data_IF_769215180657
#
_entry.id   IF_769215180657
#
_cell.length_a   1.000
_cell.length_b   1.000
_cell.length_c   1.000
_cell.angle_alpha   90.00
_cell.angle_beta   90.00
_cell.angle_gamma   90.00
#
_symmetry.space_group_name_H-M   'P 1'
#
loop_
_entity.id
_entity.type
_entity.pdbx_description
1 polymer ?
#
# COMPACT_ATOMS: atom_id res chain seq x y z
N UNK A 1 18.99 -21.71 24.48
CA UNK A 1 18.30 -21.26 23.25
C UNK A 1 19.01 -19.87 23.36
N UNK A 2 19.56 -19.27 22.39
CA UNK A 2 19.69 -18.29 21.97
C UNK A 2 19.23 -17.93 20.64
N UNK A 3 17.87 -17.12 20.46
CA UNK A 3 17.30 -16.86 19.34
C UNK A 3 17.67 -15.81 19.04
N UNK A 4 17.30 -15.24 17.89
CA UNK A 4 18.36 -14.45 16.94
C UNK A 4 17.26 -13.97 15.73
N UNK A 5 16.67 -12.54 15.65
CA UNK A 5 15.89 -12.01 14.53
C UNK A 5 16.97 -11.83 13.59
N UNK A 6 16.99 -12.27 12.24
CA UNK A 6 17.94 -12.10 10.99
C UNK A 6 17.38 -11.10 10.25
N UNK A 7 17.57 -10.12 9.46
CA UNK A 7 17.12 -9.56 8.30
C UNK A 7 18.09 -9.69 7.32
N UNK A 8 18.00 -10.28 6.01
CA UNK A 8 18.63 -9.76 4.84
C UNK A 8 17.77 -9.55 3.64
N UNK A 9 18.42 -8.71 2.54
CA UNK A 9 17.42 -8.85 1.49
C UNK A 9 17.99 -9.90 0.66
N UNK A 10 17.11 -10.57 0.16
CA UNK A 10 17.30 -12.08 -0.96
C UNK A 10 16.80 -11.63 -2.04
N UNK A 11 17.47 -12.27 -3.11
CA UNK A 11 17.12 -12.04 -4.19
C UNK A 11 15.83 -13.41 -4.40
N UNK A 12 14.48 -12.33 -5.10
CA UNK A 12 13.29 -13.48 -5.33
C UNK A 12 13.81 -14.28 -6.61
N UNK A 13 14.23 -15.49 -6.31
CA UNK A 13 14.59 -16.02 -7.43
C UNK A 13 14.16 -17.72 -6.90
N UNK A 14 13.99 -18.57 -7.72
CA UNK A 14 13.83 -19.84 -7.21
C UNK A 14 15.39 -20.50 -6.70
N UNK A 15 15.41 -20.96 -5.18
CA UNK A 15 16.70 -21.54 -4.79
C UNK A 15 17.16 -20.75 -4.07
N UNK A 16 16.79 -18.86 -3.68
CA UNK A 16 17.97 -18.24 -3.38
C UNK A 16 17.47 -18.30 -1.48
N UNK A 17 16.14 -18.53 -1.49
CA UNK A 17 16.03 -18.37 -0.39
C UNK A 17 16.56 -20.07 0.76
N UNK A 18 16.56 -20.77 -0.27
CA UNK A 18 17.19 -22.16 0.24
C UNK A 18 18.36 -22.47 0.38
N UNK A 19 19.08 -21.48 -0.32
CA UNK A 19 21.18 -21.32 -0.14
C UNK A 19 20.83 -20.64 1.00
N UNK A 20 20.48 -19.61 1.71
CA UNK A 20 20.54 -18.86 3.06
C UNK A 20 20.06 -19.93 3.69
N UNK A 21 18.83 -20.52 4.23
CA UNK A 21 18.58 -21.39 5.00
C UNK A 21 19.29 -22.35 5.12
N UNK A 22 19.90 -23.13 3.91
CA UNK A 22 21.31 -24.51 4.30
C UNK A 22 22.21 -23.93 4.77
N UNK A 23 22.89 -22.69 4.33
CA UNK A 23 23.82 -21.75 5.29
C UNK A 23 23.53 -21.69 6.75
N UNK A 24 22.01 -21.08 7.00
CA UNK A 24 22.01 -21.32 8.55
C UNK A 24 21.97 -22.46 9.19
N UNK A 25 21.34 -23.67 8.58
CA UNK A 25 21.73 -24.89 9.14
C UNK A 25 23.23 -25.25 9.40
N UNK A 26 24.09 -24.93 8.41
CA UNK A 26 24.87 -25.67 8.26
C UNK A 26 26.40 -25.06 9.30
N UNK A 27 25.90 -23.84 9.93
CA UNK A 27 26.08 -22.90 10.91
C UNK A 27 25.72 -23.46 12.28
N UNK A 28 24.86 -24.53 12.17
CA UNK A 28 23.80 -25.41 13.57
C UNK A 28 22.56 -24.27 13.51
N UNK A 29 22.25 -23.40 13.12
CA UNK A 29 21.18 -23.00 13.06
C UNK A 29 20.04 -23.48 12.47
N UNK A 30 18.75 -23.17 13.90
CA UNK A 30 18.02 -23.90 13.57
C UNK A 30 16.24 -22.73 13.32
N UNK A 31 16.10 -22.26 12.00
CA UNK A 31 14.96 -21.47 11.67
C UNK A 31 13.78 -21.97 11.90
N UNK A 32 13.49 -21.09 14.04
CA UNK A 32 11.97 -21.69 14.16
C UNK A 32 10.64 -20.00 13.71
N UNK A 33 11.28 -19.62 12.95
CA UNK A 33 10.23 -18.42 11.63
C UNK A 33 10.75 -18.00 10.96
N UNK A 34 9.68 -17.52 9.77
CA UNK A 34 9.89 -16.82 8.75
C UNK A 34 9.30 -15.81 8.27
N UNK A 35 9.20 -14.95 7.60
CA UNK A 35 8.07 -13.95 7.79
C UNK A 35 8.96 -13.26 6.55
N UNK A 36 7.94 -12.98 5.33
CA UNK A 36 8.60 -12.38 4.19
C UNK A 36 8.17 -10.52 3.80
N UNK A 37 8.88 -9.67 4.27
CA UNK A 37 8.59 -8.25 4.31
C UNK A 37 8.64 -7.62 3.07
N UNK A 38 7.48 -6.64 2.37
CA UNK A 38 8.17 -5.39 1.45
C UNK A 38 8.73 -4.43 2.06
N UNK A 39 10.05 -4.28 1.40
CA UNK A 39 10.77 -3.08 1.99
C UNK A 39 10.81 -2.03 0.75
N UNK A 40 11.12 -0.56 0.67
CA UNK A 40 10.91 0.41 -0.28
C UNK A 40 12.21 -0.09 -1.46
N UNK A 41 13.68 -0.83 -0.83
CA UNK A 41 14.68 -0.95 -1.57
C UNK A 41 14.05 -2.75 -2.33
N UNK A 42 13.55 -3.39 -2.00
CA UNK A 42 13.03 -4.68 -2.10
C UNK A 42 12.27 -5.86 -1.53
N UNK A 43 12.30 -7.01 -1.74
CA UNK A 43 11.80 -8.17 -0.35
C UNK A 43 12.57 -8.41 0.94
N UNK A 44 12.14 -8.00 1.79
CA UNK A 44 13.38 -8.36 2.93
C UNK A 44 12.71 -9.43 3.67
N UNK A 45 13.79 -10.77 3.83
CA UNK A 45 13.04 -11.96 4.65
C UNK A 45 13.91 -11.55 5.94
N UNK A 46 12.71 -11.91 6.88
CA UNK A 46 13.28 -11.86 8.52
C UNK A 46 13.23 -13.32 8.88
N UNK A 47 14.52 -13.90 9.46
CA UNK A 47 14.35 -15.11 9.98
C UNK A 47 14.27 -15.08 11.69
N UNK A 48 13.59 -15.88 12.25
CA UNK A 48 13.97 -16.26 13.62
C UNK A 48 14.62 -17.46 13.59
N UNK A 49 16.10 -17.35 14.17
CA UNK A 49 16.70 -18.59 13.99
C UNK A 49 17.65 -18.74 15.98
N UNK A 50 17.27 -20.42 16.48
CA UNK A 50 17.99 -20.59 17.42
C UNK A 50 19.40 -20.95 16.67
N UNK A 51 20.45 -20.06 17.53
CA UNK A 51 21.48 -19.98 17.51
C UNK A 51 22.45 -20.99 18.59
N UNK A 52 22.95 -22.44 18.30
CA UNK A 52 23.84 -22.85 19.70
C UNK A 52 25.45 -21.76 19.36
N UNK A 53 25.19 -21.27 20.30
CA UNK A 53 26.63 -20.60 21.09
C UNK A 53 26.89 -19.19 19.85
N UNK A 54 27.42 -18.77 19.15
CA UNK A 54 27.82 -17.58 18.83
C UNK A 54 27.48 -17.68 17.24
N UNK A 55 26.74 -16.37 16.61
CA UNK A 55 25.69 -16.09 15.23
C UNK A 55 26.98 -15.32 14.44
N UNK A 56 28.00 -14.89 15.12
CA UNK A 56 28.57 -14.17 14.08
C UNK A 56 28.80 -14.74 12.32
N UNK A 57 29.19 -16.58 12.42
CA UNK A 57 29.85 -17.54 11.75
C UNK A 57 28.11 -17.04 10.72
N UNK A 58 26.88 -17.57 11.50
CA UNK A 58 26.39 -17.58 10.68
C UNK A 58 25.67 -15.93 9.70
N UNK A 59 25.75 -15.17 10.42
CA UNK A 59 25.07 -13.85 9.77
C UNK A 59 26.26 -13.62 8.61
N UNK A 60 27.64 -13.90 9.04
CA UNK A 60 28.75 -13.82 7.76
C UNK A 60 28.21 -14.44 6.38
N UNK A 61 28.00 -15.79 6.58
CA UNK A 61 27.33 -16.68 5.66
C UNK A 61 26.18 -16.01 4.89
N UNK A 62 25.22 -15.48 5.87
CA UNK A 62 23.98 -15.18 5.36
C UNK A 62 24.72 -13.53 4.14
N UNK A 63 25.19 -12.64 5.18
CA UNK A 63 25.92 -11.38 4.44
C UNK A 63 26.05 -12.03 2.79
N UNK A 64 27.09 -12.69 2.81
CA UNK A 64 27.72 -13.44 1.51
C UNK A 64 26.85 -13.47 -0.13
N UNK A 65 25.05 -13.68 0.73
CA UNK A 65 24.08 -14.47 -0.08
C UNK A 65 23.02 -13.53 -0.34
N UNK A 66 23.43 -12.36 0.61
CA UNK A 66 22.35 -11.40 0.19
C UNK A 66 22.71 -10.29 -0.79
N UNK A 67 21.26 -9.34 -1.51
CA UNK A 67 21.45 -8.70 -2.31
C UNK A 67 22.45 -7.67 -2.27
N UNK A 68 22.64 -7.15 -0.70
CA UNK A 68 23.30 -6.56 -0.58
C UNK A 68 23.82 -6.64 1.17
N UNK A 69 24.95 -6.40 0.99
CA UNK A 69 25.95 -6.88 2.19
C UNK A 69 25.32 -6.21 3.63
N UNK A 70 24.33 -5.82 3.49
CA UNK A 70 23.16 -4.99 4.95
C UNK A 70 22.66 -6.73 5.58
N UNK A 71 23.49 -7.18 6.17
CA UNK A 71 22.67 -8.27 7.51
C UNK A 71 22.15 -7.60 8.78
N UNK A 72 20.98 -7.29 9.44
CA UNK A 72 20.94 -6.74 10.46
C UNK A 72 20.59 -8.14 11.18
N UNK A 73 21.07 -8.33 12.83
CA UNK A 73 21.35 -9.81 13.60
C UNK A 73 20.80 -8.89 14.84
N UNK A 74 19.58 -9.02 15.51
CA UNK A 74 19.47 -8.27 16.82
C UNK A 74 19.21 -9.77 17.64
N UNK A 75 19.03 -9.94 19.35
CA UNK A 75 18.61 -10.89 19.89
C UNK A 75 16.90 -10.86 19.79
N UNK A 76 16.34 -12.09 19.62
CA UNK A 76 14.87 -12.84 19.54
C UNK A 76 14.39 -12.74 20.63
N UNK A 77 13.12 -12.70 21.06
CA UNK A 77 12.59 -13.18 21.93
C UNK A 77 11.50 -14.22 21.89
N UNK A 78 11.17 -15.33 22.79
CA UNK A 78 10.66 -16.64 22.61
C UNK A 78 9.41 -16.32 22.25
N UNK A 79 8.56 -15.21 22.61
CA UNK A 79 7.35 -14.79 22.38
C UNK A 79 7.22 -14.38 20.82
N UNK A 80 8.53 -13.97 20.24
CA UNK A 80 8.36 -14.12 18.45
C UNK A 80 7.87 -14.98 17.99
N UNK A 81 8.22 -16.28 18.31
CA UNK A 81 7.92 -17.97 17.66
C UNK A 81 6.69 -18.01 17.70
N UNK A 82 5.62 -17.37 17.63
CA UNK A 82 4.31 -17.23 18.37
C UNK A 82 3.35 -17.13 17.12
N UNK A 83 2.32 -17.62 17.23
CA UNK A 83 1.09 -17.73 15.69
C UNK A 83 0.98 -15.96 16.25
N UNK A 84 1.76 -15.15 15.32
CA UNK A 84 1.15 -13.99 14.97
C UNK A 84 0.02 -13.74 14.46
N UNK A 85 -1.12 -14.67 13.76
CA UNK A 85 -2.28 -14.51 13.52
C UNK A 85 -3.25 -14.38 14.12
N UNK A 86 -3.04 -15.87 15.43
CA UNK A 86 -3.59 -15.63 17.18
C UNK A 86 -4.01 -14.45 17.55
N UNK A 87 -2.54 -14.52 17.78
CA UNK A 87 -2.03 -13.07 18.57
C UNK A 87 -2.94 -11.72 18.32
N UNK A 88 -2.63 -11.22 16.57
CA UNK A 88 -3.40 -10.33 16.43
C UNK A 88 -5.27 -10.25 16.67
N UNK A 89 -5.60 -11.40 16.10
CA UNK A 89 -7.04 -11.44 16.54
C UNK A 89 -7.43 -11.51 18.02
N UNK A 90 -6.18 -12.16 19.04
CA UNK A 90 -6.58 -11.79 20.36
C UNK A 90 -6.65 -10.07 20.91
N UNK A 91 -5.59 -9.59 20.50
CA UNK A 91 -5.44 -8.05 20.87
C UNK A 91 -6.49 -7.32 20.26
N UNK A 92 -7.34 -7.44 18.80
CA UNK A 92 -8.35 -7.02 17.97
C UNK A 92 -9.44 -7.39 19.06
N UNK A 93 -9.80 -8.52 19.74
CA UNK A 93 -10.76 -8.86 20.09
C UNK A 93 -10.81 -7.92 21.60
N UNK A 94 -9.57 -7.88 22.07
CA UNK A 94 -9.26 -7.09 23.58
C UNK A 94 -9.84 -5.48 23.68
N UNK A 95 -9.28 -5.15 22.56
CA UNK A 95 -9.54 -3.64 22.01
C UNK A 95 -10.98 -3.19 21.81
N UNK A 96 -11.97 -4.57 21.32
CA UNK A 96 -13.09 -3.74 21.29
C UNK A 96 -14.19 -3.71 22.50
N UNK A 97 -13.10 -4.51 23.94
CA UNK A 97 -14.01 -3.71 25.35
C UNK A 97 -13.06 -2.80 25.73
N UNK A 98 -11.60 -2.52 24.97
CA UNK A 98 -10.76 -1.78 26.33
C UNK A 98 -9.97 -0.74 24.96
N UNK A 99 -10.69 -0.15 23.56
CA UNK A 99 -9.98 0.37 23.27
C UNK A 99 -8.72 1.81 23.40
N UNK A 100 -8.87 2.15 24.95
CA UNK A 100 -7.54 2.77 24.98
C UNK A 100 -6.28 2.06 25.58
N UNK A 101 -6.64 0.83 24.99
CA UNK A 101 -5.17 -0.09 25.35
C UNK A 101 -4.79 -0.05 24.07
N UNK A 102 -5.17 0.81 23.06
CA UNK A 102 -4.27 0.50 21.69
C UNK A 102 -3.03 0.80 21.61
N UNK A 103 -2.71 2.07 22.23
CA UNK A 103 -0.93 1.86 22.69
C UNK A 103 -0.48 0.55 23.03
N UNK A 104 -0.69 0.23 24.03
CA UNK A 104 -0.02 -0.83 24.57
C UNK A 104 -0.48 -2.25 23.64
N UNK A 105 -1.18 -2.80 22.65
CA UNK A 105 -1.84 -3.63 22.08
C UNK A 105 -0.92 -2.74 20.80
N UNK A 106 -0.83 -1.90 20.43
CA UNK A 106 0.24 -1.81 18.76
C UNK A 106 1.49 -2.32 19.08
N UNK A 107 2.25 -1.96 20.26
CA UNK A 107 3.17 -2.34 21.47
C UNK A 107 3.57 -3.73 20.93
N UNK A 108 2.88 -4.45 21.44
CA UNK A 108 2.84 -5.63 21.41
C UNK A 108 2.49 -6.47 19.95
N UNK A 109 1.69 -5.84 19.27
CA UNK A 109 1.69 -6.60 17.60
C UNK A 109 3.15 -6.39 17.06
N UNK A 110 3.66 -4.97 17.05
CA UNK A 110 4.54 -4.81 16.16
C UNK A 110 6.20 -5.50 17.24
N UNK A 111 5.87 -5.65 18.43
CA UNK A 111 7.16 -6.63 19.01
C UNK A 111 7.91 -4.74 19.42
N UNK A 112 7.45 -3.42 19.77
CA UNK A 112 7.86 -2.37 20.27
C UNK A 112 8.65 -1.98 21.17
N UNK A 113 9.45 -1.02 21.42
CA UNK A 113 9.85 -0.89 22.80
C UNK A 113 9.08 -0.02 23.70
N UNK A 114 8.57 1.03 22.88
CA UNK A 114 7.52 2.23 23.52
C UNK A 114 6.24 2.19 22.65
N UNK A 115 5.11 2.47 22.66
CA UNK A 115 4.12 2.73 22.46
C UNK A 115 3.34 4.30 22.83
N UNK A 116 3.20 4.83 22.41
CA UNK A 116 2.43 6.38 23.11
C UNK A 116 1.23 6.88 22.35
N UNK A 117 0.31 7.40 22.84
CA UNK A 117 -0.34 8.68 22.52
C UNK A 117 -0.03 9.55 22.09
N UNK A 118 0.04 10.22 20.72
CA UNK A 118 0.36 11.67 20.52
C UNK A 118 -0.42 12.68 19.66
N UNK A 119 -0.33 13.61 19.44
CA UNK A 119 -0.99 14.39 18.38
C UNK A 119 -0.74 14.61 17.41
N UNK A 120 -1.47 14.80 16.10
CA UNK A 120 -0.97 14.63 14.63
C UNK A 120 -0.37 16.49 14.38
N UNK A 121 -1.04 17.00 15.21
CA UNK A 121 -0.72 18.46 15.12
C UNK A 121 0.89 18.85 15.53
N UNK A 122 1.86 19.20 15.62
CA UNK A 122 2.94 19.02 15.96
C UNK A 122 3.05 20.35 17.32
N UNK A 123 3.48 20.05 18.34
CA UNK A 123 4.51 20.87 18.81
C UNK A 123 5.94 20.52 17.87
N UNK A 124 6.53 21.80 17.24
CA UNK A 124 7.40 21.65 16.40
C UNK A 124 8.68 20.47 17.36
N UNK A 125 9.77 20.03 16.74
CA UNK A 125 10.59 18.52 17.15
C UNK A 125 11.45 19.31 17.65
N UNK A 126 11.37 18.75 18.88
CA UNK A 126 13.29 19.43 19.99
C UNK A 126 14.30 18.54 19.20
N UNK A 127 13.71 17.68 18.82
CA UNK A 127 15.31 16.71 18.25
C UNK A 127 14.99 16.12 16.96
N UNK A 128 16.25 15.53 16.33
CA UNK A 128 16.42 14.95 15.12
C UNK A 128 15.10 13.44 15.12
N UNK A 129 13.89 13.24 14.82
CA UNK A 129 13.51 12.65 14.47
C UNK A 129 14.36 11.55 13.75
N UNK A 130 14.95 10.03 14.38
CA UNK A 130 15.38 8.94 13.32
C UNK A 130 14.52 7.93 12.53
N UNK A 131 13.87 8.56 11.39
CA UNK A 131 13.00 8.53 10.70
C UNK A 131 12.49 6.80 10.81
N UNK A 132 13.22 5.83 10.65
CA UNK A 132 13.10 4.74 10.03
C UNK A 132 12.37 3.90 11.71
N UNK A 133 13.15 4.10 12.81
CA UNK A 133 13.09 3.61 13.97
C UNK A 133 12.10 3.75 14.66
N UNK A 134 11.07 5.00 14.52
CA UNK A 134 9.96 5.73 15.17
C UNK A 134 9.00 5.19 14.13
N UNK A 135 7.30 4.90 14.40
CA UNK A 135 6.34 4.92 13.28
C UNK A 135 5.09 5.30 14.52
N UNK A 136 4.60 6.17 13.20
CA UNK A 136 3.68 7.27 13.74
C UNK A 136 2.31 6.40 13.04
N UNK A 137 1.37 5.96 13.42
CA UNK A 137 0.03 5.64 13.42
C UNK A 137 -0.76 6.56 13.29
N UNK A 138 -1.55 7.18 12.33
CA UNK A 138 -2.24 8.27 12.69
C UNK A 138 -3.99 6.98 13.51
N UNK A 139 -5.03 7.70 14.41
CA UNK A 139 -6.28 7.06 15.15
C UNK A 139 -7.14 8.14 14.87
N UNK A 140 -7.52 8.62 13.78
CA UNK A 140 -8.62 9.61 13.34
C UNK A 140 -7.52 11.11 13.09
N UNK A 141 -8.31 11.80 12.93
CA UNK A 141 -7.79 13.06 12.04
C UNK A 141 -6.91 14.26 13.13
N UNK A 142 -6.78 13.69 14.83
CA UNK A 142 -5.87 14.59 15.77
C UNK A 142 -5.44 13.53 16.90
N UNK A 143 -5.26 12.38 16.32
CA UNK A 143 -4.27 11.62 17.53
C UNK A 143 -3.72 10.53 16.64
N UNK A 144 -2.68 10.40 17.33
CA UNK A 144 -2.00 8.73 16.89
C UNK A 144 -1.19 8.23 17.73
N UNK A 145 -0.96 7.18 17.47
CA UNK A 145 0.27 6.31 18.19
C UNK A 145 1.48 6.41 17.69
N UNK A 146 2.64 6.25 18.63
CA UNK A 146 3.92 7.11 18.37
C UNK A 146 4.67 5.25 18.60
N UNK A 147 5.26 4.61 18.42
CA UNK A 147 5.94 3.65 18.50
C UNK A 147 7.37 4.01 18.21
N UNK A 148 8.41 3.00 18.90
CA UNK A 148 9.34 3.72 18.82
C UNK A 148 10.37 1.99 19.07
N UNK A 149 11.09 1.81 18.47
CA UNK A 149 11.86 0.42 18.42
C UNK A 149 13.30 0.73 18.06
N UNK A 150 14.63 1.18 19.12
CA UNK A 150 15.64 1.64 18.46
C UNK A 150 16.88 0.24 17.87
N UNK A 151 16.50 -0.73 17.65
CA UNK A 151 17.18 -2.26 17.02
C UNK A 151 16.99 -2.27 15.92
N UNK A 152 16.23 -1.76 15.14
CA UNK A 152 15.67 -1.74 14.28
C UNK A 152 14.27 -1.59 13.52
N UNK A 153 14.16 -0.66 12.23
CA UNK A 153 13.19 0.06 11.29
C UNK A 153 12.06 -1.23 11.55
N UNK A 154 10.70 -0.37 11.10
CA UNK A 154 9.57 -0.55 10.94
C UNK A 154 9.35 -0.67 9.39
N UNK A 155 8.77 -2.19 9.36
CA UNK A 155 8.50 -2.09 7.54
C UNK A 155 7.31 -1.98 7.52
N UNK A 156 7.28 -1.28 5.70
CA UNK A 156 5.69 -1.27 5.52
C UNK A 156 4.64 -2.22 5.86
N UNK A 157 4.97 -3.81 5.93
CA UNK A 157 4.09 -4.58 6.55
C UNK A 157 3.92 -4.27 8.10
N UNK A 158 4.56 -3.43 8.51
CA UNK A 158 4.46 -3.30 10.13
C UNK A 158 3.51 -2.32 10.66
N UNK A 159 3.59 -1.13 9.16
CA UNK A 159 2.85 -0.20 9.34
C UNK A 159 1.49 -0.46 9.04
N UNK A 160 1.63 -1.11 8.16
CA UNK A 160 0.02 -1.18 7.45
C UNK A 160 -0.99 -2.18 8.58
N UNK A 161 0.23 -3.33 9.27
CA UNK A 161 -0.64 -4.11 10.59
C UNK A 161 -1.40 -3.64 11.65
N UNK A 162 -0.52 -1.89 11.82
CA UNK A 162 -0.72 -1.11 12.47
C UNK A 162 -1.71 -0.31 12.35
N UNK A 163 -2.14 0.13 11.60
CA UNK A 163 -3.03 0.82 10.49
C UNK A 163 -4.20 -0.27 10.56
N UNK A 164 -4.35 -1.11 10.61
CA UNK A 164 -5.25 -2.44 10.31
C UNK A 164 -5.65 -2.74 11.67
N UNK A 165 -4.89 -2.69 12.84
CA UNK A 165 -5.84 -2.64 13.93
C UNK A 165 -6.26 -1.29 14.43
N UNK A 166 -5.70 -0.11 14.25
CA UNK A 166 -6.46 0.96 14.71
C UNK A 166 -7.92 0.85 13.46
N UNK A 167 -7.73 0.42 12.48
CA UNK A 167 -9.16 0.66 11.62
C UNK A 167 -10.38 0.00 12.42
N UNK A 168 -9.97 -1.54 13.22
CA UNK A 168 -10.44 -2.21 13.59
C UNK A 168 -11.11 -2.10 14.55
N UNK A 169 -10.60 -0.91 15.41
CA UNK A 169 -11.44 -0.59 16.55
C UNK A 169 -11.94 0.88 16.46
N UNK A 170 -11.62 1.62 15.44
CA UNK A 170 -12.36 2.72 14.86
C UNK A 170 -13.91 2.39 15.07
N UNK A 171 -14.76 3.31 14.95
CA UNK A 171 -15.86 3.30 14.19
C UNK A 171 -16.20 2.98 13.25
N UNK A 172 -16.86 2.50 12.11
CA UNK A 172 -16.80 2.02 10.96
C UNK A 172 -17.44 3.62 10.28
N UNK A 173 -16.23 3.85 9.57
CA UNK A 173 -16.79 5.13 8.55
C UNK A 173 -17.24 4.65 7.65
N UNK A 174 -18.55 5.16 6.90
CA UNK A 174 -19.67 4.99 6.22
C UNK A 174 -18.80 4.04 4.73
N UNK A 175 -19.58 4.02 3.74
CA UNK A 175 -18.85 3.59 3.05
C UNK A 175 -18.32 5.07 2.17
N UNK A 176 -16.95 4.16 1.81
CA UNK A 176 -16.05 5.02 1.43
C UNK A 176 -16.76 6.08 -0.09
N UNK A 177 -16.97 7.08 0.03
CA UNK A 177 -17.63 8.20 -1.57
C UNK A 177 -16.77 7.32 -2.95
N UNK A 178 -17.45 6.75 -3.57
CA UNK A 178 -16.85 6.55 -4.60
C UNK A 178 -17.38 6.71 -5.87
N UNK A 179 -18.26 8.40 -5.43
CA UNK A 179 -18.39 9.10 -6.48
C UNK A 179 -18.28 10.62 -6.02
N UNK A 180 -18.14 11.44 -7.02
CA UNK A 180 -18.09 12.77 -6.62
C UNK A 180 -17.10 13.88 -7.90
N UNK A 181 -16.75 14.93 -7.35
CA UNK A 181 -15.74 15.88 -8.51
C UNK A 181 -14.45 15.69 -8.15
N UNK A 182 -13.33 15.70 -9.53
CA UNK A 182 -11.94 15.89 -8.92
C UNK A 182 -11.11 17.57 -9.56
N UNK A 183 -10.44 17.88 -9.31
CA UNK A 183 -9.66 18.33 -9.92
C UNK A 183 -8.45 18.43 -10.41
N UNK A 184 -7.59 18.35 -11.65
CA UNK A 184 -6.16 17.99 -11.95
C UNK A 184 -5.66 18.98 -12.19
N UNK A 185 -4.57 18.88 -12.24
CA UNK A 185 -2.84 19.84 -11.81
C UNK A 185 -3.29 21.06 -13.21
N UNK A 186 -3.79 21.06 -14.05
CA UNK A 186 -4.29 21.78 -14.98
C UNK A 186 -5.34 22.45 -14.75
N UNK A 187 -6.37 22.44 -13.86
CA UNK A 187 -7.38 23.09 -13.20
C UNK A 187 -8.34 22.12 -14.36
N UNK A 188 -8.13 20.75 -14.77
CA UNK A 188 -9.60 20.33 -15.13
C UNK A 188 -10.49 19.99 -14.23
N UNK A 189 -11.83 20.39 -14.02
CA UNK A 189 -12.84 19.85 -13.10
C UNK A 189 -13.27 18.22 -13.80
N UNK A 190 -13.09 17.18 -13.26
CA UNK A 190 -13.70 16.00 -13.86
C UNK A 190 -15.08 15.35 -13.11
N UNK A 191 -16.12 14.94 -12.75
CA UNK A 191 -16.85 13.90 -12.44
C UNK A 191 -16.56 12.75 -12.38
N UNK A 192 -16.63 11.89 -11.53
CA UNK A 192 -16.02 10.46 -11.08
C UNK A 192 -16.79 9.81 -10.58
N UNK A 193 -17.15 8.66 -10.98
CA UNK A 193 -18.12 7.40 -10.49
C UNK A 193 -17.85 6.28 -10.31
N UNK A 194 -18.56 5.44 -9.78
CA UNK A 194 -18.19 3.82 -9.79
C UNK A 194 -18.83 3.66 -11.26
N UNK A 195 -17.68 2.83 -11.73
CA UNK A 195 -18.78 1.75 -12.85
C UNK A 195 -19.77 1.06 -12.38
N UNK A 196 -20.79 0.63 -12.48
CA UNK A 196 -21.99 -0.28 -12.66
C UNK A 196 -22.34 -0.95 -13.95
N UNK A 197 -23.49 -1.93 -13.91
CA UNK A 197 -23.66 -2.95 -15.30
C UNK A 197 -24.00 -2.05 -16.06
N UNK A 198 -24.50 -0.52 -16.09
CA UNK A 198 -25.66 0.14 -17.12
C UNK A 198 -24.49 0.88 -17.66
N UNK A 199 -22.86 1.06 -17.40
CA UNK A 199 -21.80 1.41 -18.27
C UNK A 199 -21.42 1.07 -18.58
N UNK A 200 -21.87 -0.12 -19.63
CA UNK A 200 -21.08 -1.27 -20.09
C UNK A 200 -20.75 -0.43 -21.51
N UNK A 201 -21.79 0.25 -22.52
CA UNK A 201 -21.86 0.90 -23.81
C UNK A 201 -20.44 2.05 -23.34
N UNK A 202 -21.12 3.08 -22.43
CA UNK A 202 -20.32 4.11 -22.33
C UNK A 202 -18.60 3.97 -22.30
N UNK A 203 -18.45 2.50 -21.64
CA UNK A 203 -17.06 2.59 -21.58
C UNK A 203 -15.99 1.89 -22.72
N UNK A 204 -17.73 1.49 -23.64
CA UNK A 204 -16.62 0.72 -24.58
C UNK A 204 -16.30 2.01 -25.54
N UNK A 205 -17.11 2.88 -25.34
CA UNK A 205 -17.02 4.02 -26.68
C UNK A 205 -15.93 4.61 -26.36
N UNK A 206 -15.52 4.90 -24.68
CA UNK A 206 -14.20 5.40 -24.60
C UNK A 206 -12.82 4.58 -24.88
N UNK A 207 -13.21 3.15 -25.25
CA UNK A 207 -12.08 2.41 -25.16
C UNK A 207 -12.00 2.38 -26.76
N UNK A 208 -12.96 2.51 -27.49
CA UNK A 208 -12.87 2.67 -29.16
C UNK A 208 -12.37 3.66 -29.59
N UNK A 209 -12.41 5.01 -28.58
CA UNK A 209 -11.53 6.34 -28.99
C UNK A 209 -9.80 6.29 -28.31
N UNK A 210 -9.91 5.11 -28.21
CA UNK A 210 -8.11 5.51 -27.47
C UNK A 210 -7.58 4.54 -28.85
N UNK A 211 -6.06 5.27 -28.48
CA UNK A 211 -5.40 4.71 -29.43
C UNK A 211 -4.69 3.34 -29.44
N UNK A 212 -4.25 2.28 -30.33
CA UNK A 212 -3.75 1.23 -30.20
C UNK A 212 -2.44 1.81 -29.49
N UNK A 213 -1.56 2.44 -29.15
CA UNK A 213 -0.77 2.26 -27.98
C UNK A 213 -1.26 2.68 -26.48
N UNK A 214 -2.23 3.74 -26.75
CA UNK A 214 -3.28 3.30 -25.45
C UNK A 214 -3.58 2.34 -24.85
N UNK A 215 -4.15 1.19 -25.97
CA UNK A 215 -4.86 0.12 -25.25
C UNK A 215 -3.68 -1.11 -25.13
N UNK A 216 -2.97 -0.57 -25.94
CA UNK A 216 -1.28 -1.69 -25.60
C UNK A 216 -0.62 -1.71 -24.54
N UNK A 217 -0.86 -0.07 -24.06
CA UNK A 217 -0.16 0.11 -22.53
C UNK A 217 -0.95 0.11 -21.19
N UNK A 218 -2.34 -0.29 -21.65
CA UNK A 218 -3.16 -0.76 -20.74
C UNK A 218 -3.66 -2.32 -19.69
N UNK A 219 -3.62 -3.02 -21.38
CA UNK A 219 -3.92 -4.39 -21.69
C UNK A 219 -2.54 -5.58 -22.33
N UNK A 220 -1.48 -5.03 -22.19
CA UNK A 220 0.08 -5.66 -22.50
C UNK A 220 -0.33 -6.38 -23.77
N UNK A 221 -1.45 -5.85 -24.74
CA UNK A 221 -1.63 -6.45 -25.96
C UNK A 221 -2.95 -5.36 -26.52
N UNK A 222 -2.53 -5.60 -28.04
CA UNK A 222 -3.63 -4.73 -28.58
C UNK A 222 -5.13 -4.77 -28.55
N UNK A 223 -5.93 -4.50 -27.83
CA UNK A 223 -7.18 -4.52 -27.45
C UNK A 223 -8.17 -3.98 -28.36
N UNK A 224 -8.86 -4.38 -29.92
CA UNK A 224 -9.54 -3.60 -30.40
C UNK A 224 -11.18 -3.18 -29.65
N UNK A 225 -11.63 -3.93 -28.84
CA UNK A 225 -12.55 -4.11 -28.14
C UNK A 225 -12.77 -4.33 -26.47
N UNK A 226 -13.67 -4.11 -25.72
CA UNK A 226 -13.98 -4.26 -24.58
C UNK A 226 -14.97 -5.45 -24.88
N UNK A 227 -14.79 -7.14 -24.59
CA UNK A 227 -15.57 -7.71 -24.19
C UNK A 227 -16.75 -7.91 -22.99
N UNK A 228 -17.79 -7.97 -23.66
CA UNK A 228 -18.77 -8.63 -22.15
C UNK A 228 -18.17 -9.16 -21.03
N UNK A 229 -17.43 -9.88 -21.14
CA UNK A 229 -16.69 -10.69 -19.91
C UNK A 229 -15.84 -9.55 -19.45
N UNK A 230 -15.15 -8.84 -19.91
CA UNK A 230 -14.13 -7.63 -19.45
C UNK A 230 -14.82 -6.91 -18.75
N UNK A 231 -16.15 -6.44 -18.96
CA UNK A 231 -16.85 -5.37 -18.45
C UNK A 231 -17.55 -5.83 -17.44
N UNK A 232 -18.18 -7.05 -17.38
CA UNK A 232 -18.36 -7.78 -16.09
C UNK A 232 -17.72 -7.68 -15.04
N UNK A 233 -15.88 -8.12 -15.27
CA UNK A 233 -15.29 -7.85 -14.44
C UNK A 233 -14.91 -6.28 -13.64
N UNK A 234 -15.18 -5.59 -14.60
CA UNK A 234 -14.90 -4.01 -14.24
C UNK A 234 -15.87 -3.84 -13.40
N UNK A 235 -17.23 -4.47 -13.09
CA UNK A 235 -18.68 -4.15 -12.22
C UNK A 235 -18.58 -4.46 -10.80
N UNK A 236 -17.70 -5.91 -11.23
CA UNK A 236 -17.74 -6.90 -10.07
C UNK A 236 -16.76 -6.23 -9.00
N UNK A 237 -17.47 -6.01 -7.52
CA UNK A 237 -17.13 -5.60 -6.27
C UNK A 237 -15.84 -6.84 -5.76
N UNK A 238 -16.58 -7.68 -6.27
CA UNK A 238 -15.43 -9.05 -5.92
C UNK A 238 -14.06 -9.08 -6.17
N UNK A 239 -13.84 -8.35 -7.68
CA UNK A 239 -12.77 -8.20 -8.11
C UNK A 239 -11.79 -6.76 -8.11
N UNK A 240 -12.76 -5.86 -7.22
CA UNK A 240 -12.34 -4.55 -6.56
C UNK A 240 -13.18 -3.17 -6.99
N UNK A 241 -12.45 -2.07 -7.10
CA UNK A 241 -13.47 -0.92 -7.60
C UNK A 241 -12.84 -0.83 -9.09
N UNK A 242 -13.84 -0.23 -9.81
CA UNK A 242 -13.41 0.69 -11.10
C UNK A 242 -14.37 1.78 -11.25
N UNK A 243 -13.17 2.72 -10.74
CA UNK A 243 -13.78 4.16 -11.49
C UNK A 243 -13.71 5.01 -12.78
N UNK A 244 -14.82 5.69 -13.16
CA UNK A 244 -15.12 6.23 -14.70
C UNK A 244 -14.85 7.87 -14.58
N UNK A 245 -14.26 8.63 -15.15
CA UNK A 245 -14.27 10.34 -15.12
C UNK A 245 -14.90 10.30 -16.20
N UNK A 246 -15.11 11.78 -16.28
CA UNK A 246 -15.86 12.48 -17.21
C UNK A 246 -15.58 13.81 -16.66
N UNK A 247 -15.78 14.48 -18.22
CA UNK A 247 -15.56 16.43 -17.93
C UNK A 247 -17.06 16.65 -16.76
N UNK A 248 -17.00 17.36 -15.98
CA UNK A 248 -18.09 18.17 -14.89
C UNK A 248 -18.98 18.18 -15.64
N UNK A 249 -19.10 19.08 -16.96
CA UNK A 249 -19.81 19.90 -17.26
C UNK A 249 -20.96 18.25 -18.33
N UNK A 250 -20.48 17.48 -18.40
CA UNK A 250 -21.40 16.55 -18.87
C UNK A 250 -20.41 15.61 -20.17
N UNK A 251 -21.04 14.43 -20.77
CA UNK A 251 -20.18 13.95 -22.06
C UNK A 251 -19.92 12.46 -21.37
N UNK A 252 -19.31 11.97 -22.22
CA UNK A 252 -18.49 10.58 -22.12
C UNK A 252 -17.40 10.35 -21.45
N UNK A 253 -17.69 9.26 -20.93
CA UNK A 253 -16.28 9.08 -20.00
C UNK A 253 -14.93 8.90 -20.61
N UNK A 254 -13.92 10.17 -20.30
CA UNK A 254 -12.30 10.31 -21.15
C UNK A 254 -11.25 9.19 -20.09
N UNK A 255 -11.87 8.74 -19.14
CA UNK A 255 -10.92 8.00 -18.38
C UNK A 255 -11.52 6.43 -17.44
N UNK A 256 -10.73 5.60 -17.52
CA UNK A 256 -10.61 4.30 -16.30
C UNK A 256 -9.73 4.79 -15.36
N UNK A 257 -9.82 4.23 -13.90
CA UNK A 257 -9.34 3.85 -13.22
C UNK A 257 -9.38 2.89 -12.28
N UNK A 258 -8.83 1.36 -12.47
CA UNK A 258 -9.04 0.35 -11.59
C UNK A 258 -7.96 0.12 -10.72
N UNK A 259 -8.52 -0.13 -9.05
CA UNK A 259 -8.16 -0.75 -7.82
C UNK A 259 -8.32 -1.73 -7.90
N UNK A 260 -7.75 -3.17 -8.44
CA UNK A 260 -8.05 -5.05 -7.93
C UNK A 260 -7.49 -5.35 -7.04
N UNK A 261 -7.90 -6.40 -5.72
CA UNK A 261 -7.38 -7.17 -5.57
C UNK A 261 -6.79 -7.67 -6.03
N UNK A 262 -5.48 -8.39 -4.94
CA UNK A 262 -4.14 -9.29 -5.53
C UNK A 262 -4.49 -10.40 -4.41
N UNK A 263 -3.62 -11.46 -4.81
CA UNK A 263 -3.57 -12.58 -3.81
C UNK A 263 -2.97 -12.24 -2.91
N UNK A 264 -1.53 -11.14 -2.59
CA UNK A 264 -0.91 -10.77 -1.78
C UNK A 264 -1.63 -10.25 -1.01
N UNK A 265 -2.43 -10.45 0.81
CA UNK A 265 -3.12 -10.06 1.62
C UNK A 265 -2.77 -8.28 1.72
N UNK A 266 -3.86 -7.04 1.47
CA UNK A 266 -3.49 -5.75 1.98
C UNK A 266 -2.92 -5.30 0.71
N UNK A 267 -2.35 -5.66 -0.42
CA UNK A 267 -1.97 -5.24 -1.54
C UNK A 267 -3.02 -5.01 -2.81
N UNK A 268 -2.96 -3.81 -3.16
CA UNK A 268 -4.11 -3.29 -4.11
C UNK A 268 -3.20 -3.27 -5.69
N UNK A 269 -3.54 -3.60 -6.56
CA UNK A 269 -3.25 -3.14 -7.94
C UNK A 269 -3.97 -2.09 -8.72
N UNK A 270 -3.08 -1.24 -9.31
CA UNK A 270 -3.69 0.40 -9.75
C UNK A 270 -3.58 0.16 -11.58
N UNK A 271 -4.65 0.54 -12.06
CA UNK A 271 -4.21 0.56 -13.71
C UNK A 271 -5.44 1.49 -14.00
N UNK A 272 -4.80 2.20 -15.01
CA UNK A 272 -5.25 3.17 -15.56
C UNK A 272 -5.74 2.98 -16.95
N UNK A 273 -6.61 3.63 -17.82
CA UNK A 273 -6.96 3.92 -19.05
C UNK A 273 -7.28 5.55 -19.38
N UNK A 274 -6.76 6.28 -19.97
CA UNK A 274 -6.63 7.67 -20.33
C UNK A 274 -7.09 7.96 -21.91
N UNK A 275 -8.34 8.60 -22.09
CA UNK A 275 -8.30 8.95 -23.89
C UNK A 275 -7.27 9.58 -24.36
N UNK A 276 -6.41 9.78 -25.34
CA UNK A 276 -5.19 10.41 -26.01
C UNK A 276 -5.03 12.11 -26.01
N UNK A 277 -6.41 12.46 -26.46
CA UNK A 277 -6.45 13.76 -26.20
C UNK A 277 -6.51 14.34 -24.94
N UNK A 278 -7.20 13.37 -23.71
CA UNK A 278 -6.46 14.20 -22.52
C UNK A 278 -5.36 13.94 -21.66
N UNK A 279 -4.43 13.34 -22.71
CA UNK A 279 -3.44 12.88 -21.56
C UNK A 279 -2.48 14.00 -21.40
N UNK A 280 -1.59 14.10 -19.94
CA UNK A 280 -0.73 15.20 -20.08
C UNK A 280 -1.46 16.25 -19.28
N UNK A 281 -2.74 16.09 -19.25
CA UNK A 281 -3.84 17.04 -18.26
C UNK A 281 -3.62 16.81 -16.85
N UNK A 282 -3.25 16.08 -16.34
CA UNK A 282 -3.00 15.27 -15.00
C UNK A 282 -3.99 14.42 -14.93
N UNK A 283 -4.90 14.13 -15.62
CA UNK A 283 -6.09 12.85 -15.21
C UNK A 283 -5.92 11.96 -14.57
N UNK A 284 -4.82 11.12 -15.16
CA UNK A 284 -4.28 10.45 -14.22
C UNK A 284 -3.88 9.80 -13.15
N UNK A 285 -3.28 11.59 -12.70
CA UNK A 285 -2.27 12.01 -11.72
C UNK A 285 -3.73 11.53 -10.21
N UNK A 286 -4.69 12.83 -11.07
CA UNK A 286 -5.95 12.81 -9.72
C UNK A 286 -6.33 11.59 -9.69
N UNK A 287 -6.74 10.67 -10.58
CA UNK A 287 -7.40 9.20 -10.41
C UNK A 287 -6.25 8.61 -9.51
N UNK A 288 -5.11 8.46 -9.73
CA UNK A 288 -4.16 7.61 -8.94
C UNK A 288 -4.47 8.05 -7.18
N UNK A 289 -4.37 9.25 -7.10
CA UNK A 289 -4.58 10.39 -6.09
C UNK A 289 -5.97 9.50 -5.31
N UNK A 290 -7.50 9.48 -6.14
CA UNK A 290 -8.40 8.87 -5.73
C UNK A 290 -8.29 7.85 -5.25
N UNK A 291 -7.88 6.56 -5.95
CA UNK A 291 -7.53 5.11 -5.81
C UNK A 291 -6.93 5.19 -4.51
N UNK A 292 -5.17 5.99 -4.33
CA UNK A 292 -4.83 5.67 -3.52
C UNK A 292 -5.14 5.95 -2.06
N UNK A 293 -6.39 7.13 -2.13
CA UNK A 293 -7.36 7.49 -1.00
C UNK A 293 -8.41 6.59 -0.50
N UNK A 294 -8.74 5.62 -1.60
CA UNK A 294 -9.84 4.29 -1.59
C UNK A 294 -8.81 3.38 -0.66
N UNK A 295 -7.73 3.01 -1.38
CA UNK A 295 -7.25 1.99 -1.22
C UNK A 295 -7.18 2.05 0.86
N UNK A 296 -6.27 3.13 1.37
CA UNK A 296 -6.38 3.43 2.74
C UNK A 296 -7.81 3.36 3.52
N UNK A 297 -8.67 3.71 2.90
CA UNK A 297 -10.17 3.41 3.64
C UNK A 297 -10.13 2.11 3.51
N UNK A 298 -9.50 1.35 2.73
CA UNK A 298 -9.64 -0.22 2.62
C UNK A 298 -9.16 -1.13 3.43
N UNK A 299 -8.38 -0.29 4.02
CA UNK A 299 -6.84 -0.94 4.73
C UNK A 299 -6.20 -1.65 4.10
N UNK A 300 -5.61 -1.50 2.53
CA UNK A 300 -4.46 -2.04 2.03
C UNK A 300 -3.29 -1.03 2.73
N UNK A 301 -2.40 -2.07 2.52
CA UNK A 301 -0.83 -1.70 3.09
C UNK A 301 0.03 -1.25 1.38
N UNK A 302 -0.61 -0.98 0.53
CA UNK A 302 0.20 -0.92 -0.50
C UNK A 302 -0.73 -0.88 -1.46
N UNK A 303 -0.22 0.07 -2.51
CA UNK A 303 -0.78 -0.31 -4.08
C UNK A 303 0.47 -0.82 -5.05
N UNK A 304 0.42 -1.51 -5.79
CA UNK A 304 1.04 -2.16 -6.78
C UNK A 304 0.58 -1.20 -8.25
N UNK A 305 1.63 -0.96 -9.13
CA UNK A 305 1.50 -0.92 -11.01
C UNK A 305 2.56 -1.15 -11.10
N UNK A 306 2.06 -2.35 -12.27
CA UNK A 306 2.70 -2.83 -13.55
C UNK A 306 2.69 -2.01 -14.47
N UNK A 307 3.61 -2.30 -15.36
CA UNK A 307 3.78 -1.41 -16.68
C UNK A 307 4.81 -1.88 -17.45
N UNK A 308 4.72 -1.83 -19.04
CA UNK A 308 5.95 -1.73 -19.85
C UNK A 308 7.06 -0.62 -19.46
N UNK A 309 8.31 -1.22 -19.15
CA UNK A 309 9.04 -0.39 -19.45
C UNK A 309 9.20 1.22 -20.37
N UNK A 310 8.71 0.77 -21.40
CA UNK A 310 8.70 2.15 -22.32
C UNK A 310 7.16 3.14 -21.73
N UNK A 311 6.46 2.95 -21.30
CA UNK A 311 5.46 3.80 -20.95
C UNK A 311 5.89 4.65 -19.96
N UNK A 312 6.67 5.47 -20.28
CA UNK A 312 7.25 6.94 -20.00
C UNK A 312 5.91 7.70 -18.70
N UNK A 313 5.02 7.77 -19.45
CA UNK A 313 3.41 8.27 -18.72
C UNK A 313 3.16 7.68 -17.30
N UNK A 314 2.92 6.48 -17.38
CA UNK A 314 2.41 5.50 -16.24
C UNK A 314 3.23 5.91 -15.32
N UNK A 315 4.75 6.00 -15.81
CA UNK A 315 5.37 6.02 -14.52
C UNK A 315 5.64 6.94 -14.04
N UNK A 316 5.78 8.48 -14.61
CA UNK A 316 5.46 9.54 -14.24
C UNK A 316 4.22 9.63 -12.95
N UNK A 317 3.31 9.03 -13.43
CA UNK A 317 2.30 9.20 -12.26
C UNK A 317 2.22 8.61 -11.02
N UNK A 318 3.18 7.57 -11.34
CA UNK A 318 3.57 6.38 -9.98
C UNK A 318 4.99 7.21 -8.82
N UNK A 319 5.91 7.93 -9.91
CA UNK A 319 7.01 8.61 -9.19
C UNK A 319 6.35 10.30 -8.40
N UNK A 320 4.96 10.26 -9.09
CA UNK A 320 4.31 12.00 -8.48
C UNK A 320 3.63 11.50 -7.29
N UNK A 321 3.35 10.17 -7.03
CA UNK A 321 2.64 9.92 -5.64
C UNK A 321 3.65 9.61 -4.90
N UNK A 322 5.00 9.12 -5.27
CA UNK A 322 5.91 8.66 -4.15
C UNK A 322 6.31 7.74 -4.28
N UNK A 323 5.81 6.70 -5.22
CA UNK A 323 6.07 5.51 -5.42
C UNK A 323 7.54 5.19 -5.64
N UNK A 324 8.09 4.12 -5.68
CA UNK A 324 9.55 3.18 -5.66
C UNK A 324 9.09 2.41 -6.74
N UNK A 325 10.21 2.80 -7.54
CA UNK A 325 10.00 1.92 -9.26
C UNK A 325 11.46 1.21 -9.16
N UNK A 326 11.10 0.09 -9.32
CA UNK A 326 11.78 -1.27 -9.72
C UNK A 326 12.37 -1.12 -10.83
N UNK A 327 14.11 -1.56 -11.03
CA UNK A 327 14.36 -1.06 -12.61
C UNK A 327 13.91 -2.64 -13.38
N UNK A 328 13.26 -2.40 -14.59
CA UNK A 328 12.87 -3.58 -15.62
C UNK A 328 13.29 -4.76 -15.63
N UNK A 329 12.38 -5.62 -15.31
CA UNK A 329 12.65 -7.12 -15.22
C UNK A 329 12.03 -7.81 -16.73
N UNK A 330 12.59 -8.41 -17.84
CA UNK A 330 11.26 -8.90 -19.16
C UNK A 330 10.65 -8.14 -19.74
N UNK A 331 11.29 -7.08 -19.57
CA UNK A 331 11.06 -5.30 -19.95
C UNK A 331 9.47 -4.69 -19.46
N UNK A 332 8.77 -5.25 -18.12
CA UNK A 332 8.12 -4.67 -17.31
C UNK A 332 9.18 -3.65 -16.04
N UNK A 333 8.16 -3.21 -16.12
CA UNK A 333 8.15 -2.36 -14.47
C UNK A 333 7.51 -2.25 -13.67
N UNK A 334 7.92 -2.56 -12.26
CA UNK A 334 7.22 -2.40 -11.12
C UNK A 334 7.15 -1.23 -10.28
N UNK A 335 5.91 -0.51 -10.07
CA UNK A 335 5.87 0.42 -9.21
C UNK A 335 5.06 0.06 -7.96
N UNK A 336 5.69 0.58 -6.78
CA UNK A 336 5.08 -0.14 -5.35
C UNK A 336 4.91 1.63 -4.64
N UNK A 337 3.68 1.68 -4.04
CA UNK A 337 3.05 2.87 -2.98
C UNK A 337 2.85 2.23 -1.88
N UNK A 338 3.61 2.58 -0.99
CA UNK A 338 3.14 2.32 0.23
C UNK A 338 1.59 3.43 0.82
N UNK A 339 0.68 2.56 0.75
CA UNK A 339 -0.36 3.34 1.47
C UNK A 339 -0.82 3.78 3.03
N UNK A 340 -0.22 2.60 4.09
CA UNK A 340 -0.61 3.44 5.24
C UNK A 340 1.09 3.81 5.76
N UNK A 341 0.80 4.99 6.58
CA UNK A 341 1.79 6.12 7.15
C UNK A 341 2.37 7.05 6.06
N UNK A 342 2.49 6.95 4.29
CA UNK A 342 2.98 7.82 3.64
C UNK A 342 2.28 8.97 3.52
N UNK A 343 1.22 9.66 4.05
CA UNK A 343 0.21 10.69 3.80
C UNK A 343 0.47 11.67 5.42
N UNK A 344 1.32 12.63 5.28
CA UNK A 344 1.08 13.61 6.56
C UNK A 344 -0.95 13.83 6.62
N UNK A 345 -1.77 13.66 7.33
CA UNK A 345 -3.12 13.63 7.55
C UNK A 345 -3.59 15.18 7.56
N UNK A 346 -2.88 15.90 6.22
CA UNK A 346 -3.35 17.68 6.19
C UNK A 346 -4.99 17.61 6.12
N UNK A 347 -6.01 17.46 6.89
CA UNK A 347 -7.38 17.78 6.75
C UNK A 347 -7.83 17.71 5.32
N UNK A 348 -8.87 16.43 5.54
CA UNK A 348 -10.21 16.54 4.97
C UNK A 348 -10.24 15.62 4.39
N UNK A 349 -11.45 14.44 4.91
CA UNK A 349 -11.63 13.42 4.23
C UNK A 349 -11.85 13.39 2.38
N UNK A 350 -12.07 12.47 1.77
CA UNK A 350 -12.36 12.06 0.40
C UNK A 350 -13.93 13.33 -0.12
N UNK A 351 -14.40 13.33 0.89
CA UNK A 351 -15.67 14.45 1.12
C UNK A 351 -14.60 16.11 0.41
N UNK A 352 -13.30 15.82 0.85
CA UNK A 352 -12.95 17.89 0.45
C UNK A 352 -12.66 17.11 -1.40
N UNK A 353 -11.84 16.52 -1.67
CA UNK A 353 -11.40 16.42 -3.03
C UNK A 353 -12.60 15.87 -3.48
N UNK A 354 -14.08 15.51 -3.03
CA UNK A 354 -15.08 14.73 -3.80
C UNK A 354 -16.39 15.78 -3.50
N UNK A 355 -15.96 17.20 -3.80
CA UNK A 355 -17.38 18.31 -3.86
C UNK A 355 -18.56 17.61 -4.34
N UNK A 356 -19.49 17.14 -3.29
CA UNK A 356 -20.70 16.74 -3.75
C UNK A 356 -21.70 18.29 -4.54
N UNK A 357 -22.49 17.53 -5.80
CA UNK A 357 -23.15 18.61 -6.90
C UNK A 357 -24.14 18.93 -6.07
N UNK A 358 -24.89 19.78 -5.30
CA UNK A 358 -25.78 20.83 -5.15
C UNK A 358 -26.23 21.18 -3.71
N UNK A 359 -25.68 21.77 -2.77
CA UNK A 359 -25.64 22.87 -1.44
C UNK A 359 -25.66 24.53 -2.62
N UNK A 360 -27.11 24.44 -3.22
CA UNK A 360 -27.32 25.78 -3.54
C UNK A 360 -27.53 26.81 -2.43
N UNK A 361 -27.19 27.68 -2.02
CA UNK A 361 -26.93 28.76 -0.81
C UNK A 361 -28.40 29.00 -0.29
N UNK A 362 -29.07 28.38 0.91
CA UNK A 362 -30.16 29.24 1.34
C UNK A 362 -29.69 30.45 2.34
N UNK A 363 -29.04 31.23 1.56
CA UNK A 363 -28.95 32.46 2.57
C UNK A 363 -30.41 32.65 3.25
N UNK A 364 -30.37 32.63 4.61
CA UNK A 364 -31.81 32.90 5.54
C UNK A 364 -31.58 34.25 5.58
N UNK A 365 -32.59 34.80 5.36
CA UNK A 365 -32.49 36.54 5.47
C UNK A 365 -32.43 36.67 6.82
#
# INVERSE_FOLDING_TARGET
MTLWRIRAAVEDRPGQLAGVVGAMAAEGGNVVGLSIHADPVGVVDEFIVDVPGDHRGLVDEVAQRSVSDSVMAVPAQPREVGDDVTRSLLLTARLRSEPNQLPEALRELLLADEARWCNLTPPEPEFQEEPETTLLVPVGPLRGVRLRRPDRPFTWTESARADALVRSVLPPAGPVPTSGSLVTSSGEELFVWRVGANDGESLRRLHLRCSEETTRRRYFTTMRDLSPGMLSVFCDTEHGLTLAARPAEGGDPLALAHLMYTPDPGVGEVAFLVEDSHQGLGVGTALARALTTIAADWGLAEIRAETVAGNRPMQRVMRTMGATIRAPRDGMVQARLPVAGAVPHRRGRLASLMTEPGAAGQRLA
#
